data_IF_507011800073
#
_entry.id   IF_507011800073
#
_cell.length_a   1.000
_cell.length_b   1.000
_cell.length_c   1.000
_cell.angle_alpha   90.00
_cell.angle_beta   90.00
_cell.angle_gamma   90.00
#
_symmetry.space_group_name_H-M   'P 1'
#
loop_
_entity.id
_entity.type
_entity.pdbx_description
1 polymer ?
#
# COMPACT_ATOMS: atom_id res chain seq x y z
N UNK A 1 5.53 -2.39 -30.48
CA UNK A 1 4.85 -0.57 -29.50
C UNK A 1 5.39 -0.28 -28.81
N UNK A 2 5.61 0.77 -27.84
CA UNK A 2 6.18 0.99 -26.75
C UNK A 2 4.96 1.22 -25.45
N UNK A 3 5.09 0.50 -24.08
CA UNK A 3 4.37 0.95 -23.24
C UNK A 3 5.56 1.87 -22.04
N UNK A 4 4.52 2.25 -21.54
CA UNK A 4 5.51 2.71 -19.84
C UNK A 4 4.16 2.80 -18.98
N UNK A 5 4.07 1.52 -17.96
CA UNK A 5 3.10 1.37 -17.38
C UNK A 5 3.93 1.65 -15.36
N UNK A 6 3.54 2.50 -14.66
CA UNK A 6 3.94 3.05 -13.78
C UNK A 6 2.63 3.56 -12.51
N UNK A 7 3.60 4.06 -11.29
CA UNK A 7 2.21 4.39 -10.11
C UNK A 7 2.33 3.19 -9.19
N UNK A 8 1.97 3.14 -8.16
CA UNK A 8 1.91 2.41 -6.50
C UNK A 8 1.10 1.45 -7.21
N UNK A 9 -0.22 1.11 -7.51
CA UNK A 9 -1.49 0.25 -8.02
C UNK A 9 -0.68 -1.06 -8.25
N UNK A 10 0.17 -2.04 -7.60
CA UNK A 10 0.65 -3.06 -8.39
C UNK A 10 -0.22 -4.25 -8.80
N UNK A 11 -1.60 -4.30 -8.57
CA UNK A 11 -2.36 -4.94 -8.79
C UNK A 11 -2.55 -4.64 -10.42
N UNK A 12 -3.21 -3.43 -10.34
CA UNK A 12 -3.62 -2.93 -11.66
C UNK A 12 -2.53 -2.74 -12.94
N UNK A 13 -1.29 -2.27 -12.45
CA UNK A 13 0.07 -2.73 -13.46
C UNK A 13 -0.17 -4.26 -13.89
N UNK A 14 -0.20 -4.93 -12.98
CA UNK A 14 -0.22 -6.70 -13.41
C UNK A 14 -1.20 -7.46 -14.05
N UNK A 15 -2.70 -6.47 -13.74
CA UNK A 15 -3.51 -7.18 -14.86
C UNK A 15 -3.12 -6.62 -15.87
N UNK A 16 -3.09 -5.20 -15.89
CA UNK A 16 -2.47 -4.37 -18.14
C UNK A 16 -1.39 -5.43 -18.56
N UNK A 17 -0.96 -5.86 -17.37
CA UNK A 17 0.27 -6.64 -18.19
C UNK A 17 -0.09 -8.03 -18.61
N UNK A 18 -0.85 -8.56 -17.43
CA UNK A 18 -1.38 -9.98 -17.92
C UNK A 18 -2.13 -9.27 -19.44
N UNK A 19 -2.97 -8.41 -19.96
CA UNK A 19 -3.73 -8.15 -20.96
C UNK A 19 -2.76 -8.36 -22.20
N UNK A 20 -1.74 -7.78 -21.82
CA UNK A 20 -0.79 -7.79 -23.33
C UNK A 20 -0.39 -9.34 -23.49
N UNK A 21 0.02 -10.22 -22.51
CA UNK A 21 0.51 -11.30 -22.52
C UNK A 21 -0.02 -12.82 -22.93
N UNK A 22 -1.45 -12.19 -22.29
CA UNK A 22 -2.70 -13.01 -23.32
C UNK A 22 -2.82 -13.13 -24.50
N UNK A 23 -2.54 -11.73 -24.92
CA UNK A 23 -2.17 -11.74 -26.61
C UNK A 23 -1.42 -12.58 -27.55
N UNK A 24 -0.60 -13.44 -26.69
CA UNK A 24 0.54 -13.99 -27.43
C UNK A 24 0.00 -15.57 -26.87
N UNK A 25 0.24 -16.74 -28.19
CA UNK A 25 -0.68 -17.84 -27.98
C UNK A 25 0.30 -18.61 -26.65
N UNK A 26 -0.82 -18.99 -25.77
CA UNK A 26 0.35 -19.39 -24.25
C UNK A 26 0.96 -20.82 -24.55
N UNK A 27 0.55 -21.37 -25.63
CA UNK A 27 1.46 -22.80 -26.16
C UNK A 27 2.78 -22.34 -26.79
N UNK A 28 3.18 -21.07 -27.34
CA UNK A 28 4.27 -20.14 -27.37
C UNK A 28 5.06 -19.51 -26.52
N UNK A 29 4.35 -18.83 -25.12
CA UNK A 29 4.20 -17.69 -24.43
C UNK A 29 6.10 -17.88 -24.13
N UNK A 30 6.40 -19.01 -23.67
CA UNK A 30 7.78 -19.13 -23.44
C UNK A 30 8.80 -18.71 -24.14
N UNK A 31 8.52 -18.86 -25.78
CA UNK A 31 9.63 -18.06 -26.40
C UNK A 31 9.35 -17.09 -26.92
N UNK A 32 8.13 -16.15 -26.78
CA UNK A 32 7.66 -15.16 -26.61
C UNK A 32 7.38 -13.97 -25.89
N UNK A 33 7.77 -14.58 -24.72
CA UNK A 33 7.76 -13.46 -23.88
C UNK A 33 9.13 -13.81 -23.04
N UNK A 34 10.13 -12.07 -22.80
CA UNK A 34 11.20 -11.68 -21.86
C UNK A 34 10.63 -10.65 -21.24
N UNK A 35 11.62 -11.12 -20.03
CA UNK A 35 11.39 -10.23 -19.01
C UNK A 35 12.70 -9.85 -18.38
N UNK A 36 13.72 -8.55 -17.96
CA UNK A 36 14.52 -8.03 -18.04
C UNK A 36 14.67 -7.04 -16.86
N UNK A 37 15.41 -7.56 -16.12
CA UNK A 37 15.76 -6.19 -14.78
C UNK A 37 16.37 -5.08 -15.37
N UNK A 38 15.69 -4.20 -14.95
CA UNK A 38 15.77 -2.93 -15.59
C UNK A 38 17.10 -2.05 -14.79
N UNK A 39 17.17 -2.35 -13.14
CA UNK A 39 18.35 -2.10 -12.40
C UNK A 39 19.90 -2.14 -12.93
N UNK A 40 19.96 -3.72 -14.29
CA UNK A 40 21.28 -4.13 -14.95
C UNK A 40 21.10 -3.78 -15.99
N UNK A 41 20.27 -2.92 -16.39
CA UNK A 41 19.99 -2.89 -18.21
C UNK A 41 21.21 -2.33 -19.03
N UNK A 42 21.26 -3.40 -19.86
CA UNK A 42 22.17 -3.22 -20.71
C UNK A 42 21.42 -2.91 -22.36
N UNK A 43 21.75 -2.04 -22.88
CA UNK A 43 21.55 -1.95 -24.39
C UNK A 43 21.35 -3.25 -24.88
N UNK A 44 22.63 -3.54 -25.01
CA UNK A 44 22.72 -5.07 -25.96
C UNK A 44 22.36 -5.72 -25.69
N UNK A 45 21.56 -6.22 -24.71
CA UNK A 45 20.93 -7.48 -24.10
C UNK A 45 19.39 -7.08 -24.31
N UNK A 46 18.97 -5.61 -23.98
CA UNK A 46 17.22 -5.21 -24.74
C UNK A 46 17.10 -5.36 -26.36
N UNK A 47 18.50 -5.00 -27.02
CA UNK A 47 18.73 -4.93 -28.20
C UNK A 47 18.18 -6.11 -28.88
N UNK A 48 18.74 -7.31 -28.62
CA UNK A 48 18.60 -8.77 -28.69
C UNK A 48 17.80 -9.52 -28.17
N UNK A 49 16.99 -8.59 -26.88
CA UNK A 49 15.16 -9.60 -27.29
C UNK A 49 14.55 -8.70 -27.79
N UNK A 50 14.56 -7.49 -28.25
CA UNK A 50 13.36 -6.90 -28.79
C UNK A 50 13.84 -7.41 -30.40
N UNK A 51 14.85 -7.45 -30.83
CA UNK A 51 15.00 -7.93 -32.27
C UNK A 51 14.89 -9.12 -32.89
N UNK A 52 14.82 -10.25 -31.60
CA UNK A 52 14.59 -11.56 -32.03
C UNK A 52 13.22 -11.53 -32.54
N UNK A 53 13.06 -12.39 -33.83
CA UNK A 53 11.50 -12.33 -34.37
C UNK A 53 10.56 -13.70 -33.40
N UNK A 54 9.32 -13.03 -33.45
CA UNK A 54 8.35 -13.99 -32.73
C UNK A 54 8.20 -15.34 -33.16
N UNK A 55 8.42 -16.72 -32.14
CA UNK A 55 8.04 -17.47 -32.74
C UNK A 55 6.71 -18.13 -32.75
N UNK A 56 6.06 -18.05 -34.10
CA UNK A 56 4.84 -18.65 -34.01
C UNK A 56 3.83 -17.91 -33.48
N UNK A 57 3.90 -17.14 -33.76
CA UNK A 57 3.03 -15.36 -32.90
C UNK A 57 3.26 -14.51 -33.36
N UNK A 58 2.31 -13.00 -33.46
CA UNK A 58 2.43 -12.36 -34.48
C UNK A 58 3.41 -11.39 -33.50
N UNK A 59 3.13 -11.34 -32.33
CA UNK A 59 4.08 -10.18 -31.70
C UNK A 59 4.76 -10.85 -30.64
N UNK A 60 5.96 -10.00 -29.92
CA UNK A 60 6.95 -10.45 -29.35
C UNK A 60 6.90 -9.60 -28.19
N UNK A 61 6.68 -9.97 -27.00
CA UNK A 61 6.65 -8.86 -25.88
C UNK A 61 7.74 -9.34 -24.64
N UNK A 62 8.10 -8.01 -24.58
CA UNK A 62 9.96 -7.74 -23.95
C UNK A 62 9.08 -6.65 -22.34
N UNK A 63 9.25 -7.23 -21.34
CA UNK A 63 8.93 -6.76 -20.45
C UNK A 63 10.56 -6.25 -19.43
N UNK A 64 10.55 -4.90 -18.90
CA UNK A 64 11.78 -4.27 -18.24
C UNK A 64 11.31 -3.85 -17.09
N UNK A 65 11.57 -4.44 -16.08
CA UNK A 65 10.95 -3.74 -14.50
C UNK A 65 11.98 -3.21 -13.96
N UNK A 66 11.81 -1.90 -13.56
CA UNK A 66 12.64 -0.85 -12.77
C UNK A 66 13.78 -0.23 -13.29
N UNK A 67 13.62 -0.06 -14.87
CA UNK A 67 14.12 0.85 -15.53
C UNK A 67 14.62 2.07 -15.25
N UNK A 68 13.44 2.94 -15.52
CA UNK A 68 13.63 4.43 -15.61
C UNK A 68 14.40 5.10 -14.36
N UNK A 69 13.98 4.50 -13.04
CA UNK A 69 14.24 4.93 -11.58
C UNK A 69 15.65 5.00 -11.47
N UNK A 70 16.29 3.67 -11.92
CA UNK A 70 17.83 3.18 -11.77
C UNK A 70 18.68 3.58 -13.21
N UNK A 71 18.37 4.29 -14.05
CA UNK A 71 19.02 4.96 -15.47
C UNK A 71 19.25 6.16 -14.94
N UNK A 72 20.80 6.18 -14.57
CA UNK A 72 21.47 7.14 -14.77
C UNK A 72 21.71 7.95 -15.46
N UNK A 73 21.36 9.69 -15.31
CA UNK A 73 21.39 10.66 -16.28
C UNK A 73 23.08 10.78 -17.37
N UNK A 74 22.89 10.54 -18.23
CA UNK A 74 24.16 10.59 -19.28
C UNK A 74 24.32 9.09 -20.47
N UNK A 75 24.90 8.92 -20.55
CA UNK A 75 25.49 8.29 -22.02
C UNK A 75 24.49 7.23 -22.07
N UNK A 76 24.40 5.79 -20.71
CA UNK A 76 23.29 4.77 -21.08
C UNK A 76 21.49 5.35 -21.32
N UNK A 77 21.17 6.58 -20.71
CA UNK A 77 20.14 7.08 -20.68
C UNK A 77 19.51 7.93 -22.40
N UNK A 78 20.62 8.32 -22.91
CA UNK A 78 20.60 8.53 -24.06
C UNK A 78 20.73 7.28 -25.37
N UNK A 79 21.01 6.49 -25.04
CA UNK A 79 21.02 5.05 -25.72
C UNK A 79 20.49 4.85 -25.55
N UNK A 80 19.30 4.53 -24.67
CA UNK A 80 18.43 3.52 -24.43
C UNK A 80 17.55 4.73 -25.29
N UNK A 81 17.01 5.80 -25.34
CA UNK A 81 16.36 6.66 -26.29
C UNK A 81 16.51 6.65 -27.60
N UNK A 82 17.69 6.52 -27.81
CA UNK A 82 18.34 6.21 -29.58
C UNK A 82 17.78 5.24 -29.83
N UNK A 83 18.00 3.65 -28.62
CA UNK A 83 17.32 2.72 -28.98
C UNK A 83 15.76 2.17 -29.45
N UNK A 84 14.91 3.51 -28.42
CA UNK A 84 13.89 2.99 -28.25
C UNK A 84 13.15 3.96 -30.08
N UNK A 85 14.09 4.42 -31.15
CA UNK A 85 13.40 4.45 -32.55
C UNK A 85 13.69 3.22 -33.14
N UNK A 86 14.14 2.48 -32.79
CA UNK A 86 14.40 1.56 -33.60
C UNK A 86 14.01 0.00 -33.35
N UNK A 87 12.91 0.28 -31.86
CA UNK A 87 11.94 -1.29 -31.78
C UNK A 87 10.91 -1.51 -32.80
N UNK A 88 11.73 -2.73 -33.10
CA UNK A 88 10.60 -3.31 -34.05
C UNK A 88 9.27 -3.62 -33.89
N UNK A 89 8.12 -3.33 -35.30
CA UNK A 89 7.21 -3.13 -35.11
C UNK A 89 5.96 -4.61 -34.39
N UNK A 90 6.81 -5.68 -34.74
CA UNK A 90 7.03 -7.03 -34.12
C UNK A 90 6.96 -7.00 -32.62
N UNK A 91 7.31 -6.02 -31.86
CA UNK A 91 8.00 -6.22 -30.70
C UNK A 91 7.14 -4.99 -29.82
N UNK A 92 6.31 -5.34 -28.79
CA UNK A 92 5.58 -4.78 -27.58
C UNK A 92 6.59 -5.13 -26.04
N UNK A 93 7.37 -3.47 -26.28
CA UNK A 93 8.29 -3.30 -25.60
C UNK A 93 7.91 -2.84 -24.00
N UNK A 94 7.34 -3.40 -22.40
CA UNK A 94 7.06 -2.47 -21.80
C UNK A 94 7.87 -2.17 -20.61
N UNK A 95 7.95 -1.20 -20.15
CA UNK A 95 8.86 -0.22 -19.27
C UNK A 95 7.62 -0.84 -17.89
N UNK A 96 8.15 -1.26 -16.91
CA UNK A 96 7.17 -1.63 -15.63
C UNK A 96 7.91 -0.82 -14.24
N UNK A 97 7.76 0.32 -14.14
CA UNK A 97 7.77 0.63 -12.79
C UNK A 97 7.01 0.68 -11.87
N UNK A 98 7.59 0.56 -10.30
CA UNK A 98 6.74 0.20 -9.14
C UNK A 98 6.45 1.53 -9.03
N UNK A 99 7.20 2.93 -8.62
CA UNK A 99 7.04 4.02 -8.47
C UNK A 99 6.68 4.96 -9.24
N UNK A 100 6.86 6.06 -8.80
CA UNK A 100 6.79 7.38 -9.36
C UNK A 100 8.21 7.70 -10.70
N UNK A 101 7.81 7.98 -11.86
CA UNK A 101 9.04 8.20 -12.51
C UNK A 101 8.98 9.73 -12.87
N UNK A 102 10.52 10.11 -13.21
CA UNK A 102 10.94 11.01 -13.57
C UNK A 102 10.36 11.69 -14.43
N UNK A 103 9.22 12.40 -14.78
CA UNK A 103 7.97 12.90 -16.06
C UNK A 103 8.94 13.84 -16.24
N UNK A 104 10.43 14.73 -16.48
CA UNK A 104 11.42 15.25 -17.40
C UNK A 104 12.16 14.69 -17.90
N UNK A 105 12.72 12.97 -17.78
CA UNK A 105 13.46 12.60 -18.77
C UNK A 105 13.04 12.46 -20.12
N UNK A 106 14.20 12.19 -20.46
CA UNK A 106 14.09 12.40 -22.44
C UNK A 106 13.48 11.01 -22.90
N UNK A 107 13.88 9.94 -21.70
CA UNK A 107 13.29 9.20 -22.20
C UNK A 107 11.54 8.59 -21.66
N UNK A 108 11.08 9.81 -21.05
CA UNK A 108 9.80 9.88 -20.55
C UNK A 108 8.97 10.47 -21.81
N UNK A 109 9.61 11.72 -21.71
CA UNK A 109 8.97 11.85 -23.26
C UNK A 109 9.16 11.69 -24.34
N UNK A 110 9.44 11.26 -24.66
CA UNK A 110 9.89 9.94 -26.19
C UNK A 110 8.85 8.94 -25.61
N UNK A 111 8.75 8.17 -24.74
CA UNK A 111 7.38 7.63 -24.99
C UNK A 111 6.09 8.05 -24.65
N UNK A 112 6.13 9.04 -24.10
CA UNK A 112 5.12 9.96 -24.07
C UNK A 112 4.48 10.27 -25.72
N UNK A 113 5.37 10.87 -26.13
CA UNK A 113 4.97 11.16 -27.82
C UNK A 113 4.84 10.11 -28.87
N UNK A 114 6.00 8.88 -28.65
CA UNK A 114 5.53 7.71 -29.17
C UNK A 114 5.33 6.32 -29.01
N UNK A 115 4.90 6.33 -27.81
CA UNK A 115 4.10 5.01 -27.14
C UNK A 115 2.68 5.06 -26.22
N UNK A 116 2.70 4.17 -25.10
CA UNK A 116 1.77 4.51 -24.41
C UNK A 116 1.58 4.47 -22.97
N UNK A 117 1.30 5.55 -22.23
CA UNK A 117 1.44 5.74 -20.79
C UNK A 117 0.66 5.17 -19.91
N UNK A 118 0.80 4.39 -19.55
CA UNK A 118 -0.53 4.11 -18.26
C UNK A 118 -0.21 4.34 -16.77
N UNK A 119 -0.40 5.48 -16.25
CA UNK A 119 -0.48 5.38 -14.81
C UNK A 119 -1.25 5.02 -14.01
N UNK A 120 -1.13 4.22 -12.78
CA UNK A 120 -1.94 3.11 -12.05
C UNK A 120 -1.61 3.85 -10.63
N UNK A 121 -2.76 4.42 -10.42
CA UNK A 121 -3.00 5.55 -8.71
C UNK A 121 -3.91 4.21 -8.04
N UNK A 122 -3.81 4.02 -6.65
CA UNK A 122 -5.00 3.52 -5.87
C UNK A 122 -5.86 3.96 -5.82
N UNK A 123 -6.84 3.51 -6.66
CA UNK A 123 -8.38 3.97 -6.17
C UNK A 123 -8.87 4.42 -4.73
N UNK A 124 -9.71 5.23 -4.84
CA UNK A 124 -10.77 6.12 -3.87
C UNK A 124 -12.02 6.16 -3.85
N UNK A 125 -12.70 6.59 -3.01
CA UNK A 125 -13.64 6.82 -2.86
C UNK A 125 -15.05 6.48 -3.85
N UNK A 126 -16.13 7.07 -4.62
CA UNK A 126 -16.74 6.30 -5.34
C UNK A 126 -16.24 5.50 -6.50
N UNK A 127 -14.92 5.64 -6.98
CA UNK A 127 -13.71 5.21 -8.11
C UNK A 127 -13.84 3.48 -7.38
N UNK A 128 -13.04 3.64 -6.18
CA UNK A 128 -13.01 2.59 -5.07
C UNK A 128 -14.17 1.46 -5.34
N UNK A 129 -15.28 2.25 -4.97
CA UNK A 129 -16.66 1.44 -4.40
C UNK A 129 -17.30 0.81 -6.21
N UNK A 130 -16.87 1.73 -7.38
CA UNK A 130 -17.43 1.21 -8.84
C UNK A 130 -16.53 -0.17 -9.15
N UNK A 131 -15.10 0.01 -8.94
CA UNK A 131 -13.91 -0.82 -9.01
C UNK A 131 -14.16 -2.44 -7.50
N UNK A 132 -15.00 -2.34 -6.64
CA UNK A 132 -14.99 -3.41 -5.75
C UNK A 132 -16.14 -4.02 -6.47
N UNK A 133 -17.35 -3.49 -6.98
CA UNK A 133 -18.48 -4.26 -6.87
C UNK A 133 -18.14 -4.66 -8.71
N UNK A 134 -17.42 -4.26 -9.26
CA UNK A 134 -16.92 -4.89 -10.59
C UNK A 134 -15.94 -6.17 -10.35
N UNK A 135 -15.42 -6.03 -9.66
CA UNK A 135 -14.46 -7.37 -9.19
C UNK A 135 -15.46 -8.41 -8.21
N UNK A 136 -16.00 -8.02 -7.45
CA UNK A 136 -17.17 -8.60 -7.21
C UNK A 136 -17.97 -9.91 -8.32
N UNK A 137 -18.40 -8.72 -9.20
CA UNK A 137 -19.45 -9.33 -10.37
C UNK A 137 -18.67 -10.42 -11.34
N UNK A 138 -17.24 -10.10 -11.13
CA UNK A 138 -16.28 -11.02 -11.87
C UNK A 138 -16.43 -12.39 -10.79
N UNK A 139 -16.26 -12.32 -10.21
CA UNK A 139 -16.21 -13.94 -9.05
C UNK A 139 -17.78 -14.06 -8.68
N UNK A 140 -18.59 -14.29 -9.83
CA UNK A 140 -20.09 -14.30 -9.91
C UNK A 140 -20.77 -14.08 -8.78
N UNK A 141 -20.48 -12.81 -8.05
CA UNK A 141 -20.79 -12.30 -6.29
C UNK A 141 -21.52 -10.91 -6.90
N UNK A 142 -22.85 -10.78 -5.78
CA UNK A 142 -23.30 -9.02 -5.87
C UNK A 142 -22.63 -8.64 -4.43
N UNK A 143 -21.67 -7.39 -4.44
CA UNK A 143 -21.51 -6.34 -3.22
C UNK A 143 -22.51 -5.72 -2.82
N UNK A 144 -22.72 -5.35 -1.56
CA UNK A 144 -23.78 -4.35 -1.13
C UNK A 144 -23.33 -2.80 -1.19
N UNK A 145 -23.44 -1.47 -2.01
CA UNK A 145 -22.72 -1.13 -1.06
C UNK A 145 -22.01 -0.98 0.14
N UNK A 146 -22.64 -1.13 1.17
CA UNK A 146 -22.08 -0.86 2.57
C UNK A 146 -21.39 -1.69 2.80
N UNK A 147 -21.24 -3.20 2.48
CA UNK A 147 -20.14 -4.03 2.73
C UNK A 147 -18.80 -3.75 1.62
N UNK A 148 -18.65 -3.05 0.89
CA UNK A 148 -17.88 -2.11 -0.06
C UNK A 148 -16.83 -1.06 0.98
N UNK A 149 -18.54 -0.51 1.31
CA UNK A 149 -17.95 0.77 2.37
C UNK A 149 -16.68 0.59 3.16
N UNK A 150 -17.45 -0.67 4.30
CA UNK A 150 -16.56 -1.31 5.40
C UNK A 150 -15.33 -2.09 4.74
N UNK A 151 -15.13 -2.81 3.59
CA UNK A 151 -14.11 -3.00 3.17
C UNK A 151 -13.24 -1.95 2.60
N UNK A 152 -13.58 -1.14 2.22
CA UNK A 152 -12.81 0.24 2.14
C UNK A 152 -11.66 0.93 3.26
N UNK A 153 -12.94 0.90 3.90
CA UNK A 153 -12.14 1.21 5.43
C UNK A 153 -11.50 0.64 5.98
N UNK A 154 -11.68 -0.67 6.19
CA UNK A 154 -11.12 -2.00 6.70
C UNK A 154 -9.57 -1.88 6.48
N UNK A 155 -9.48 -2.14 5.06
CA UNK A 155 -8.06 -2.92 3.90
C UNK A 155 -7.80 -1.28 3.58
N UNK A 156 -8.33 -0.16 3.38
CA UNK A 156 -7.97 0.73 2.68
C UNK A 156 -7.99 0.92 1.20
N UNK A 157 -7.03 1.12 0.13
CA UNK A 157 -7.43 1.13 -1.03
C UNK A 157 -5.97 0.33 -1.45
N UNK A 158 -6.11 -0.62 -1.14
CA UNK A 158 -4.64 -1.92 -1.19
C UNK A 158 -5.41 -2.61 -2.20
N UNK A 159 -5.43 -2.46 -3.32
CA UNK A 159 -6.23 -3.11 -4.42
C UNK A 159 -6.05 -4.88 -4.37
N UNK A 160 -4.51 -5.28 -4.09
CA UNK A 160 -4.70 -6.70 -3.52
C UNK A 160 -4.97 -7.39 -2.73
N UNK A 161 -4.75 -6.97 -1.53
CA UNK A 161 -5.69 -7.50 -0.18
C UNK A 161 -6.81 -6.99 -0.53
N UNK A 162 -7.52 -6.23 -1.30
CA UNK A 162 -9.32 -5.75 -0.81
C UNK A 162 -9.83 -7.22 -2.43
N UNK A 163 -8.94 -7.43 -3.12
CA UNK A 163 -9.45 -8.36 -3.77
C UNK A 163 -8.97 -9.83 -3.52
N UNK A 164 -7.99 -10.07 -2.47
CA UNK A 164 -8.29 -11.52 -1.93
C UNK A 164 -8.93 -11.30 -0.60
N UNK A 165 -9.47 -10.38 -0.42
CA UNK A 165 -10.68 -10.49 0.71
C UNK A 165 -12.15 -10.67 0.03
N UNK A 166 -12.09 -9.85 -1.31
CA UNK A 166 -13.42 -10.05 -2.19
C UNK A 166 -13.63 -11.42 -2.68
N UNK A 167 -12.24 -12.27 -2.81
CA UNK A 167 -12.43 -13.94 -3.46
C UNK A 167 -12.94 -14.37 -2.11
N UNK A 168 -12.26 -14.75 -1.21
CA UNK A 168 -12.61 -15.02 0.22
C UNK A 168 -14.36 -15.11 0.56
N UNK A 169 -14.80 -13.79 0.92
CA UNK A 169 -16.20 -13.43 0.65
C UNK A 169 -16.82 -14.01 -0.40
N UNK A 170 -16.69 -13.90 -1.77
CA UNK A 170 -17.37 -14.72 -2.69
C UNK A 170 -17.34 -16.28 -2.61
N UNK A 171 -16.35 -16.97 -2.30
CA UNK A 171 -16.27 -18.30 -1.88
C UNK A 171 -17.08 -18.33 -1.06
N UNK A 172 -17.75 -17.95 0.02
CA UNK A 172 -18.34 -17.66 1.30
C UNK A 172 -19.72 -17.92 0.90
N UNK A 173 -20.23 -16.68 0.22
CA UNK A 173 -21.54 -16.32 -0.24
C UNK A 173 -22.06 -17.64 -1.65
N UNK A 174 -21.08 -18.02 -1.88
CA UNK A 174 -21.35 -19.10 -3.14
C UNK A 174 -21.76 -18.29 -4.74
N UNK A 175 -21.91 -19.23 -5.62
CA UNK A 175 -22.12 -18.36 -7.23
C UNK A 175 -23.74 -17.83 -6.81
N UNK A 176 -23.28 -16.21 -7.37
CA UNK A 176 -24.64 -15.80 -7.66
C UNK A 176 -25.08 -15.24 -5.93
N UNK A 177 -24.49 -15.49 -4.85
CA UNK A 177 -24.56 -15.19 -3.46
C UNK A 177 -24.37 -13.18 -3.96
N UNK A 178 -25.09 -13.11 -2.59
CA UNK A 178 -24.75 -11.43 -1.93
C UNK A 178 -23.81 -11.46 -0.98
N UNK A 179 -22.67 -10.52 -1.07
CA UNK A 179 -22.04 -10.07 -0.12
C UNK A 179 -22.32 -9.08 0.63
N UNK A 180 -22.85 -8.81 2.06
CA UNK A 180 -23.40 -8.04 3.41
C UNK A 180 -22.28 -7.21 3.96
N UNK A 181 -22.66 -6.36 4.60
CA UNK A 181 -21.59 -5.97 5.83
C UNK A 181 -21.19 -6.69 6.96
N UNK A 182 -22.56 -7.98 7.21
CA UNK A 182 -22.42 -9.07 8.10
C UNK A 182 -21.37 -9.92 7.79
N UNK A 183 -21.24 -10.06 6.51
CA UNK A 183 -20.36 -11.53 6.18
C UNK A 183 -18.84 -10.80 6.37
N UNK A 184 -18.40 -9.48 5.70
CA UNK A 184 -17.33 -8.73 5.73
C UNK A 184 -16.84 -8.75 7.49
N UNK A 185 -18.27 -8.93 8.16
CA UNK A 185 -17.37 -8.75 9.84
C UNK A 185 -17.15 -9.97 10.39
N UNK A 186 -17.61 -10.59 9.50
CA UNK A 186 -17.60 -12.20 10.18
C UNK A 186 -16.16 -12.89 9.53
N UNK A 187 -15.70 -12.34 8.17
CA UNK A 187 -14.76 -13.31 7.56
C UNK A 187 -13.25 -12.04 7.36
N UNK A 188 -13.30 -10.96 7.33
CA UNK A 188 -12.64 -9.75 7.00
C UNK A 188 -12.09 -9.63 8.48
N UNK A 189 -10.76 -9.61 8.49
CA UNK A 189 -10.12 -8.94 9.77
C UNK A 189 -9.83 -7.44 9.63
N UNK A 190 -10.61 -6.29 10.56
CA UNK A 190 -10.02 -4.91 10.68
C UNK A 190 -8.81 -4.93 10.67
N UNK A 191 -8.13 -4.46 9.40
CA UNK A 191 -6.71 -4.36 9.04
C UNK A 191 -6.08 -4.06 10.23
N UNK A 192 -5.08 -4.49 11.17
CA UNK A 192 -4.35 -3.88 12.12
C UNK A 192 -4.22 -2.56 12.12
N UNK A 193 -4.40 -1.70 11.21
CA UNK A 193 -4.03 -0.16 11.09
C UNK A 193 -5.52 0.28 11.64
N UNK A 194 -6.63 0.04 11.61
CA UNK A 194 -7.85 0.69 11.96
C UNK A 194 -8.10 -0.05 13.73
N UNK A 195 -7.72 -1.31 14.20
CA UNK A 195 -7.54 -1.86 15.31
C UNK A 195 -6.11 -1.03 15.74
N UNK A 196 -5.25 -0.40 15.57
CA UNK A 196 -4.60 0.36 16.33
C UNK A 196 -4.72 1.22 16.18
N UNK A 197 -5.39 2.00 15.18
CA UNK A 197 -5.81 3.56 15.01
C UNK A 197 -7.04 3.97 16.80
N UNK A 198 -7.85 2.66 16.80
CA UNK A 198 -8.84 2.73 17.84
C UNK A 198 -7.87 2.34 19.42
N UNK A 199 -7.01 1.35 19.12
CA UNK A 199 -6.46 0.93 20.48
C UNK A 199 -5.34 2.48 21.08
N UNK A 200 -4.69 3.28 20.09
CA UNK A 200 -4.30 4.54 20.36
C UNK A 200 -4.88 5.81 20.74
N UNK A 201 -6.51 5.93 20.15
CA UNK A 201 -7.18 6.72 20.73
C UNK A 201 -7.78 6.58 21.91
N UNK A 202 -7.70 4.78 22.60
CA UNK A 202 -8.82 4.51 23.97
C UNK A 202 -7.04 4.98 25.03
N UNK A 203 -6.18 4.17 24.64
CA UNK A 203 -4.89 5.42 25.05
C UNK A 203 -4.76 6.59 25.74
N UNK A 204 -4.90 7.49 24.67
CA UNK A 204 -4.87 9.29 24.79
C UNK A 204 -5.90 9.63 25.47
N UNK A 205 -7.28 8.32 25.48
CA UNK A 205 -8.26 9.10 26.13
C UNK A 205 -8.56 8.69 27.62
N UNK A 206 -7.45 7.65 27.96
CA UNK A 206 -7.01 7.08 29.00
C UNK A 206 -8.45 6.18 29.52
N UNK A 207 -8.92 5.24 28.22
CA UNK A 207 -9.99 4.72 28.65
C UNK A 207 -9.18 3.16 28.84
N UNK A 208 -9.36 2.80 29.69
CA UNK A 208 -8.40 1.42 30.26
C UNK A 208 -8.90 0.02 30.17
N UNK A 209 -10.72 0.44 29.94
CA UNK A 209 -11.64 -1.31 29.27
C UNK A 209 -11.50 -1.17 27.70
N UNK A 210 -11.88 -0.10 27.18
CA UNK A 210 -11.78 -0.26 25.66
C UNK A 210 -10.05 -0.67 25.55
N UNK A 211 -9.12 0.07 25.57
CA UNK A 211 -7.77 -0.02 25.71
C UNK A 211 -7.36 -1.65 25.83
N UNK A 212 -7.79 -2.36 26.81
CA UNK A 212 -7.26 -3.91 27.44
C UNK A 212 -8.24 -4.47 26.02
N UNK A 213 -9.27 -4.10 25.86
CA UNK A 213 -10.05 -5.30 24.99
C UNK A 213 -9.29 -5.03 23.52
N UNK A 214 -9.31 -3.84 22.86
CA UNK A 214 -8.59 -4.07 21.65
C UNK A 214 -6.95 -4.72 21.70
N UNK A 215 -6.30 -4.39 22.84
CA UNK A 215 -5.21 -5.15 23.50
C UNK A 215 -4.77 -6.82 23.14
N UNK A 216 -6.48 -7.26 23.91
CA UNK A 216 -6.34 -8.69 23.14
C UNK A 216 -7.05 -9.38 22.26
N UNK A 217 -7.83 -8.32 21.75
CA UNK A 217 -8.29 -8.95 20.46
C UNK A 217 -7.02 -8.58 19.13
N UNK A 218 -6.09 -7.78 19.47
CA UNK A 218 -5.18 -7.78 18.34
C UNK A 218 -4.20 -8.84 18.54
N UNK A 219 -3.63 -9.55 20.00
CA UNK A 219 -3.01 -10.66 20.25
C UNK A 219 -3.59 -11.82 20.30
N UNK A 220 -5.23 -11.69 20.15
CA UNK A 220 -6.09 -13.11 19.87
C UNK A 220 -5.91 -13.20 18.02
N UNK A 221 -5.69 -12.30 17.63
CA UNK A 221 -5.81 -12.11 15.61
C UNK A 221 -4.12 -12.76 15.47
N UNK A 222 -2.94 -12.61 16.68
CA UNK A 222 -2.12 -13.36 16.24
C UNK A 222 -1.10 -12.17 15.70
N UNK A 223 -1.45 -10.82 15.77
CA UNK A 223 -0.34 -10.15 15.51
C UNK A 223 0.63 -10.05 16.91
N UNK A 224 2.10 -10.28 16.22
CA UNK A 224 3.18 -10.20 16.87
C UNK A 224 3.59 -8.76 18.03
N UNK A 225 3.73 -9.30 19.48
CA UNK A 225 3.63 -8.12 20.39
C UNK A 225 4.98 -6.88 19.56
N UNK A 226 5.78 -7.51 19.09
CA UNK A 226 6.97 -6.09 18.58
C UNK A 226 6.45 -5.61 17.54
N UNK A 227 5.37 -6.25 16.84
CA UNK A 227 5.07 -5.50 15.43
C UNK A 227 3.81 -4.38 15.98
N UNK A 228 3.44 -4.98 16.81
CA UNK A 228 2.02 -4.22 17.71
C UNK A 228 3.48 -2.56 18.19
N UNK A 229 4.30 -3.29 19.16
CA UNK A 229 4.81 -1.70 19.63
C UNK A 229 5.29 -1.05 18.38
N UNK A 230 5.99 -1.60 16.98
CA UNK A 230 6.27 -0.65 16.37
C UNK A 230 5.10 0.07 15.98
N UNK A 231 3.84 -0.50 15.27
CA UNK A 231 2.44 -0.03 14.77
C UNK A 231 2.13 1.25 15.76
N UNK A 232 1.94 1.27 17.14
CA UNK A 232 1.68 2.03 17.47
C UNK A 232 2.42 3.04 17.69
N UNK A 233 3.98 2.50 17.90
CA UNK A 233 4.51 3.90 17.66
C UNK A 233 4.79 5.11 16.52
N UNK A 234 4.87 4.06 15.47
CA UNK A 234 4.27 4.76 14.40
C UNK A 234 3.40 5.29 14.08
N UNK A 235 1.90 5.15 14.72
CA UNK A 235 0.60 6.06 15.04
C UNK A 235 1.00 6.95 15.60
N UNK A 236 1.37 6.96 16.87
CA UNK A 236 1.88 8.31 17.51
C UNK A 236 2.54 9.03 17.17
N UNK A 237 3.46 8.90 16.16
CA UNK A 237 4.51 9.91 15.27
C UNK A 237 3.78 10.51 14.67
N UNK A 238 2.68 9.65 13.76
CA UNK A 238 1.68 10.34 12.38
C UNK A 238 0.99 11.45 13.02
N UNK A 239 0.13 11.13 14.05
CA UNK A 239 -0.11 12.39 14.89
C UNK A 239 0.10 13.59 14.95
N UNK A 240 1.59 13.54 15.62
CA UNK A 240 2.06 14.82 16.13
C UNK A 240 2.80 14.93 15.15
N UNK A 241 3.76 14.59 14.12
CA UNK A 241 3.62 15.33 12.90
C UNK A 241 2.19 15.84 12.04
N UNK A 242 1.02 15.47 12.11
CA UNK A 242 0.19 15.99 11.89
C UNK A 242 -0.71 17.09 12.56
N UNK A 243 -0.29 16.94 13.80
CA UNK A 243 -0.40 18.21 15.09
C UNK A 243 0.33 19.22 14.35
N UNK A 244 1.24 19.35 14.44
CA UNK A 244 2.31 19.77 13.74
C UNK A 244 1.83 21.06 12.43
N UNK A 245 1.91 19.92 10.90
CA UNK A 245 1.87 20.57 10.03
C UNK A 245 0.04 21.46 9.76
N UNK A 246 -0.66 20.90 10.99
CA UNK A 246 -2.18 21.72 11.02
C UNK A 246 -2.01 22.97 11.87
N UNK A 247 -1.00 23.11 12.61
CA UNK A 247 -0.61 24.10 13.35
C UNK A 247 -0.04 25.39 12.26
N UNK A 248 0.65 24.76 11.02
CA UNK A 248 1.06 25.29 10.12
C UNK A 248 -0.13 25.55 8.78
N UNK A 249 -1.27 25.39 9.36
CA UNK A 249 -2.69 25.67 8.21
C UNK A 249 -2.46 24.53 7.16
N UNK A 250 -1.47 23.70 7.02
CA UNK A 250 -1.21 22.64 5.75
C UNK A 250 -2.84 21.96 5.25
N UNK A 251 -3.09 21.97 4.34
CA UNK A 251 -3.98 20.95 3.82
C UNK A 251 -3.94 19.46 3.89
N UNK A 252 -5.02 18.07 4.50
CA UNK A 252 -4.47 17.03 4.28
C UNK A 252 -4.17 16.78 3.46
N UNK A 253 -4.41 16.88 1.95
CA UNK A 253 -3.72 16.21 0.79
C UNK A 253 -1.97 17.02 0.97
N UNK A 254 -1.78 18.20 1.01
CA UNK A 254 -0.62 18.29 1.46
C UNK A 254 0.25 17.84 2.19
N UNK A 255 -0.03 17.28 3.56
CA UNK A 255 0.43 16.95 4.51
C UNK A 255 0.47 15.38 4.16
N UNK A 256 -0.09 14.59 3.17
CA UNK A 256 -0.34 13.54 2.58
C UNK A 256 0.91 12.76 2.23
N UNK A 257 1.33 14.17 0.95
CA UNK A 257 2.42 13.95 0.20
C UNK A 257 3.80 14.48 1.10
N UNK A 258 3.57 15.19 2.00
CA UNK A 258 4.61 15.97 2.94
C UNK A 258 5.45 14.31 3.67
N UNK A 259 3.91 13.77 4.95
CA UNK A 259 4.92 12.55 5.35
C UNK A 259 4.99 11.68 4.39
N UNK A 260 4.36 11.56 3.07
CA UNK A 260 4.31 10.38 2.04
C UNK A 260 3.43 9.12 2.89
N UNK A 261 2.38 9.40 3.30
CA UNK A 261 1.84 8.75 3.67
C UNK A 261 0.20 8.55 3.33
N UNK A 262 -0.47 7.49 3.07
CA UNK A 262 -1.90 7.43 2.15
C UNK A 262 -2.96 8.38 2.78
N UNK A 263 -3.45 9.13 1.84
CA UNK A 263 -4.64 10.21 2.36
C UNK A 263 -5.46 9.89 3.32
N UNK A 264 -5.90 8.72 3.13
CA UNK A 264 -6.99 7.98 4.20
C UNK A 264 -6.45 8.32 5.50
N UNK A 265 -5.08 7.56 5.92
CA UNK A 265 -4.53 7.72 6.91
C UNK A 265 -4.07 8.91 7.30
N UNK A 266 -3.95 9.90 7.13
CA UNK A 266 -3.46 11.41 7.38
C UNK A 266 -4.84 11.96 7.06
N UNK A 267 -5.80 11.54 6.70
CA UNK A 267 -7.49 12.20 7.18
C UNK A 267 -7.36 11.62 9.05
N UNK A 268 -7.94 10.62 8.58
CA UNK A 268 -8.19 10.01 9.94
C UNK A 268 -7.19 10.65 11.34
N UNK A 269 -5.51 10.56 10.95
CA UNK A 269 -5.10 11.35 11.73
C UNK A 269 -5.10 12.30 12.34
N UNK A 270 -5.40 13.44 11.29
CA UNK A 270 -5.65 14.71 11.42
C UNK A 270 -7.46 14.54 12.44
N UNK A 271 -8.27 13.93 11.98
CA UNK A 271 -9.64 13.80 13.10
C UNK A 271 -8.98 13.47 14.35
N UNK A 272 -8.11 12.63 14.70
CA UNK A 272 -7.98 12.03 15.68
C UNK A 272 -7.04 12.83 16.44
N UNK A 273 -5.85 13.59 15.71
CA UNK A 273 -5.12 14.50 16.34
C UNK A 273 -5.73 16.08 17.08
N UNK A 274 -6.80 16.31 16.12
CA UNK A 274 -7.35 16.98 17.36
C UNK A 274 -8.35 16.60 18.43
N UNK A 275 -8.30 15.86 18.83
CA UNK A 275 -8.82 15.45 20.18
C UNK A 275 -7.89 15.77 21.65
N UNK A 276 -6.33 15.59 20.95
CA UNK A 276 -5.15 15.21 22.31
C UNK A 276 -4.49 16.28 21.98
N UNK A 277 -4.13 17.04 23.11
CA UNK A 277 -3.23 17.68 23.33
C UNK A 277 -1.63 17.50 22.65
N UNK A 278 -0.43 18.03 22.39
CA UNK A 278 0.36 17.59 22.27
C UNK A 278 1.46 17.19 23.36
N UNK A 279 1.16 17.57 24.38
CA UNK A 279 2.06 17.24 25.68
C UNK A 279 1.37 15.29 25.81
N UNK A 280 0.61 15.41 25.90
CA UNK A 280 0.12 14.25 26.35
C UNK A 280 0.19 13.10 24.88
N UNK A 281 0.60 13.51 23.63
CA UNK A 281 0.92 12.63 22.75
C UNK A 281 2.54 12.43 22.87
N UNK A 282 3.51 13.30 22.95
CA UNK A 282 4.75 13.22 23.66
C UNK A 282 5.20 12.74 24.46
N UNK A 283 4.47 12.26 25.78
CA UNK A 283 4.68 11.75 26.43
C UNK A 283 4.21 10.26 26.40
N UNK A 284 3.13 9.76 25.76
CA UNK A 284 2.80 8.45 25.34
C UNK A 284 4.17 8.00 24.41
N UNK A 285 4.35 8.80 22.93
CA UNK A 285 5.77 8.76 22.11
C UNK A 285 6.91 8.01 23.11
N UNK A 286 7.23 8.82 23.78
CA UNK A 286 8.69 8.99 25.10
C UNK A 286 8.45 7.41 25.56
N UNK A 287 7.40 6.93 25.86
CA UNK A 287 7.08 6.11 27.05
C UNK A 287 6.89 5.00 25.92
N UNK A 288 6.95 4.97 25.05
CA UNK A 288 6.85 3.63 23.73
C UNK A 288 8.37 3.10 23.30
N UNK A 289 9.07 4.56 23.04
CA UNK A 289 10.15 4.09 22.96
C UNK A 289 10.84 4.05 23.93
N UNK A 290 10.85 4.11 24.96
CA UNK A 290 11.63 3.33 26.36
C UNK A 290 11.09 1.67 26.69
N UNK A 291 9.62 1.78 26.58
CA UNK A 291 8.95 -0.03 26.26
C UNK A 291 10.04 -0.77 25.21
N UNK A 292 9.46 0.07 23.78
CA UNK A 292 10.45 -0.95 22.92
C UNK A 292 11.74 -0.83 22.97
N UNK A 293 12.76 -0.17 24.03
CA UNK A 293 14.12 -0.47 23.92
C UNK A 293 14.33 -1.54 25.04
N UNK A 294 13.05 -1.50 25.57
CA UNK A 294 13.33 -2.89 26.90
C UNK A 294 13.08 -4.00 26.41
N UNK A 295 12.42 -4.05 25.95
CA UNK A 295 11.63 -5.37 24.76
C UNK A 295 12.74 -5.76 23.86
N UNK A 296 13.34 -4.32 23.29
CA UNK A 296 14.64 -5.24 22.38
C UNK A 296 15.54 -5.65 23.06
N UNK A 297 16.08 -5.30 24.08
CA UNK A 297 17.22 -5.40 24.84
C UNK A 297 16.91 -6.47 25.87
N UNK A 298 16.13 -7.46 25.31
CA UNK A 298 15.50 -8.41 26.60
C UNK A 298 15.08 -8.32 28.02
N UNK A 299 14.66 -6.86 28.40
CA UNK A 299 15.09 -6.38 29.89
C UNK A 299 13.65 -6.93 30.13
N UNK A 300 12.37 -6.88 29.37
CA UNK A 300 11.03 -7.18 29.47
C UNK A 300 10.56 -8.22 28.15
N UNK A 301 9.31 -8.86 28.34
CA UNK A 301 8.49 -9.62 26.99
C UNK A 301 7.93 -8.28 26.50
N UNK A 302 7.53 -8.59 25.28
CA UNK A 302 7.07 -7.05 24.29
C UNK A 302 5.47 -7.06 24.74
N UNK A 303 4.98 -8.49 24.89
CA UNK A 303 3.11 -8.69 25.79
C UNK A 303 3.94 -7.53 27.01
N UNK A 304 4.21 -8.20 27.81
CA UNK A 304 4.25 -7.44 29.04
C UNK A 304 4.58 -5.38 28.71
N UNK A 305 5.64 -4.90 27.60
CA UNK A 305 6.12 -3.75 27.48
C UNK A 305 4.27 -3.37 27.11
N UNK A 306 3.13 -4.02 26.20
CA UNK A 306 2.30 -3.40 25.55
C UNK A 306 1.39 -3.39 26.98
N UNK A 307 1.17 -4.20 27.51
CA UNK A 307 0.02 -4.27 29.09
C UNK A 307 0.51 -3.33 29.96
N UNK A 308 1.95 -2.83 30.33
CA UNK A 308 2.56 -1.82 31.04
C UNK A 308 1.87 -0.37 30.02
N UNK A 309 2.35 -0.34 29.10
CA UNK A 309 1.58 1.10 28.46
C UNK A 309 0.17 1.27 28.74
N UNK A 310 -0.58 -0.23 28.60
CA UNK A 310 -2.01 0.40 29.16
C UNK A 310 -1.79 0.67 30.08
N UNK A 311 -1.67 -0.17 31.19
CA UNK A 311 -1.38 0.00 32.53
C UNK A 311 -1.38 1.32 33.24
N UNK A 312 -0.25 1.57 32.84
CA UNK A 312 0.23 3.38 32.92
C UNK A 312 -0.15 4.74 32.45
N UNK A 313 -0.61 4.41 31.10
CA UNK A 313 -1.59 5.48 30.38
C UNK A 313 -2.61 6.16 31.17
N UNK A 314 -3.30 4.59 31.16
CA UNK A 314 -4.92 4.31 31.40
C UNK A 314 -4.90 4.35 33.08
N UNK A 315 -3.74 4.07 33.62
CA UNK A 315 -4.19 3.75 34.89
C UNK A 315 -3.92 4.64 35.90
N UNK A 316 -3.23 5.89 35.62
CA UNK A 316 -3.05 6.86 36.78
C UNK A 316 -4.41 7.65 36.93
N UNK A 317 -5.21 7.40 37.55
CA UNK A 317 -6.05 7.83 38.40
C UNK A 317 -5.92 8.45 39.84
N UNK A 318 -4.43 7.86 40.36
CA UNK A 318 -4.10 8.05 41.70
C UNK A 318 -2.33 8.98 41.74
N UNK A 319 -2.65 10.41 41.58
CA UNK A 319 -1.48 10.92 42.56
C UNK A 319 -1.73 10.38 43.88
N UNK A 320 -0.46 9.45 44.24
CA UNK A 320 -0.25 9.38 45.32
C UNK A 320 0.70 10.77 45.55
N UNK A 321 0.32 11.77 46.40
CA UNK A 321 0.75 13.06 46.60
C UNK A 321 1.29 11.72 47.80
N UNK A 322 2.49 11.73 48.07
CA UNK A 322 3.78 11.24 48.65
C UNK A 322 4.39 13.01 49.13
N UNK A 323 3.82 13.16 50.28
CA UNK A 323 4.48 14.46 51.28
C UNK A 323 5.44 13.46 52.05
N UNK A 324 6.79 13.62 52.14
CA UNK A 324 7.71 13.86 53.08
C UNK A 324 8.89 14.74 52.47
#
# INVERSE_FOLDING_TARGET
MIYLFFGPDDLARSDALHELRDQIPSDVADFNVAVLDGRKLRIDALAAACEAMPFLADRRLVIVEDALKNLKAGETRDALRSYLRNVPDSTDLVFVERDEVDKRSTVFTYIKQHGTLREFQPKQGAELQRWLQARAKQLDATLQPAAGALLAEWIGNDSRALVNELRKLATYVGTGGTISPEHVRLLVQDSSESSVFAFVDSLAGRQLGPALALLRGLLDDGQAPQYLLFMIARQVRILLQVKELAAQRMRPEAMASELKQAPFVVRKASEQAGRYDAQTLLQLHDRLVELDHWAKTGRIEAETALELLVAETCGTGRQTRARV
#
